data_IF_778866875379
#
_entry.id   IF_778866875379
#
_cell.length_a   1.000
_cell.length_b   1.000
_cell.length_c   1.000
_cell.angle_alpha   90.00
_cell.angle_beta   90.00
_cell.angle_gamma   90.00
#
_symmetry.space_group_name_H-M   'P 1'
#
loop_
_entity.id
_entity.type
_entity.pdbx_description
1 polymer ?
#
# COMPACT_ATOMS: atom_id res chain seq x y z
N UNK A 1 -56.00 60.12 -7.44
CA UNK A 1 -55.01 59.70 -7.18
C UNK A 1 -54.86 58.30 -6.51
N UNK A 2 -54.79 57.78 -7.63
CA UNK A 2 -54.82 56.14 -7.45
C UNK A 2 -53.34 55.63 -6.59
N UNK A 3 -53.19 55.40 -5.70
CA UNK A 3 -51.69 55.05 -5.24
C UNK A 3 -51.44 54.22 -6.25
N UNK A 4 -50.28 54.08 -6.74
CA UNK A 4 -49.71 53.50 -7.70
C UNK A 4 -49.89 52.49 -6.59
N UNK A 5 -50.13 51.52 -6.39
CA UNK A 5 -49.70 49.98 -5.93
C UNK A 5 -48.28 49.94 -6.67
N UNK A 6 -47.41 50.07 -6.43
CA UNK A 6 -46.26 49.72 -7.07
C UNK A 6 -45.96 48.65 -6.09
N UNK A 7 -47.00 47.70 -5.59
CA UNK A 7 -46.23 46.73 -4.99
C UNK A 7 -45.39 45.67 -5.98
N UNK A 8 -44.07 46.34 -6.15
CA UNK A 8 -42.83 45.70 -6.38
C UNK A 8 -43.09 44.10 -6.31
N UNK A 9 -43.58 43.46 -7.08
CA UNK A 9 -43.66 42.30 -7.58
C UNK A 9 -42.82 41.94 -7.18
N UNK A 10 -41.90 41.56 -6.06
CA UNK A 10 -41.02 40.54 -6.24
C UNK A 10 -40.99 39.69 -6.79
N UNK A 11 -40.37 39.61 -7.80
CA UNK A 11 -40.00 38.45 -8.35
C UNK A 11 -39.73 37.32 -7.69
N UNK A 12 -40.22 35.75 -7.06
CA UNK A 12 -39.51 35.18 -6.10
C UNK A 12 -38.33 34.67 -7.09
N UNK A 13 -37.46 35.25 -6.56
CA UNK A 13 -36.09 35.00 -6.67
C UNK A 13 -35.95 33.10 -6.84
N UNK A 14 -35.90 32.44 -7.84
CA UNK A 14 -36.10 30.57 -7.67
C UNK A 14 -35.01 30.43 -6.55
N UNK A 15 -35.29 29.65 -5.68
CA UNK A 15 -34.34 29.44 -4.29
C UNK A 15 -33.15 28.92 -5.45
N UNK A 16 -32.08 29.60 -5.27
CA UNK A 16 -30.79 28.88 -5.73
C UNK A 16 -30.80 27.96 -4.88
N UNK A 17 -31.00 26.60 -5.58
CA UNK A 17 -30.35 25.60 -5.20
C UNK A 17 -29.27 25.71 -5.27
N UNK A 18 -29.07 25.31 -3.53
CA UNK A 18 -27.50 25.39 -3.27
C UNK A 18 -26.98 24.29 -4.49
N UNK A 19 -26.56 24.87 -5.25
CA UNK A 19 -25.35 24.09 -6.11
C UNK A 19 -24.96 23.22 -5.16
N UNK A 20 -25.21 22.30 -5.15
CA UNK A 20 -24.42 21.18 -4.25
C UNK A 20 -23.12 21.18 -4.55
N UNK A 21 -22.78 21.62 -3.43
CA UNK A 21 -21.41 21.61 -3.06
C UNK A 21 -20.51 20.55 -3.76
N UNK A 22 -19.97 21.03 -4.86
CA UNK A 22 -18.89 19.55 -5.42
C UNK A 22 -18.56 18.83 -4.34
N UNK A 23 -19.49 17.90 -4.83
CA UNK A 23 -19.84 16.47 -3.34
C UNK A 23 -17.88 16.61 -3.26
N UNK A 24 -17.62 16.88 -2.23
CA UNK A 24 -16.05 16.40 -2.02
C UNK A 24 -15.69 15.76 -3.02
N UNK A 25 -14.61 15.86 -3.82
CA UNK A 25 -14.29 14.27 -4.97
C UNK A 25 -14.80 13.58 -4.61
N UNK A 26 -15.35 12.46 -4.64
CA UNK A 26 -15.83 11.33 -4.24
C UNK A 26 -14.18 10.69 -4.14
N UNK A 27 -13.84 10.62 -3.30
CA UNK A 27 -12.71 9.85 -2.86
C UNK A 27 -12.61 8.45 -3.62
N UNK A 28 -11.92 8.77 -4.78
CA UNK A 28 -12.15 7.45 -5.74
C UNK A 28 -11.89 6.43 -4.84
N UNK A 29 -12.28 5.64 -5.41
CA UNK A 29 -12.10 4.29 -4.28
C UNK A 29 -10.58 4.19 -4.75
N UNK A 30 -9.50 3.86 -3.06
CA UNK A 30 -8.48 4.23 -3.17
C UNK A 30 -7.76 2.66 -4.51
N UNK A 31 -7.35 3.08 -5.67
CA UNK A 31 -6.45 2.20 -6.57
C UNK A 31 -6.13 0.71 -6.13
N UNK A 32 -6.90 -0.16 -6.13
CA UNK A 32 -6.81 -1.73 -5.68
C UNK A 32 -5.09 -2.05 -5.64
N UNK A 33 -4.36 -1.70 -6.54
CA UNK A 33 -3.26 -2.14 -7.11
C UNK A 33 -2.03 -0.73 -6.44
N UNK A 34 -2.73 -0.32 -5.74
CA UNK A 34 -1.54 0.87 -4.99
C UNK A 34 -1.36 0.17 -3.39
N UNK A 35 0.18 -0.03 -2.65
CA UNK A 35 0.43 -1.05 -2.12
C UNK A 35 0.97 1.06 -1.14
N UNK A 36 0.32 0.36 0.11
CA UNK A 36 0.71 1.67 1.04
C UNK A 36 1.21 1.27 2.36
N UNK A 37 1.75 2.05 3.15
CA UNK A 37 2.16 2.28 4.46
C UNK A 37 1.22 1.24 5.34
N UNK A 38 -0.39 1.85 5.18
CA UNK A 38 -1.16 1.07 5.86
C UNK A 38 -1.52 0.03 5.14
N UNK A 39 -1.00 -0.53 4.35
CA UNK A 39 -1.69 -1.96 3.61
C UNK A 39 -1.81 -2.04 2.18
N UNK A 40 -2.74 -3.02 1.55
CA UNK A 40 -3.09 -3.48 -0.02
C UNK A 40 -4.48 -4.10 0.31
N UNK A 41 -5.41 -3.32 -0.03
CA UNK A 41 -6.87 -3.48 -0.42
C UNK A 41 -7.00 -3.70 0.85
N UNK A 42 -8.52 -4.74 1.43
CA UNK A 42 -8.75 -5.12 3.08
C UNK A 42 -7.50 -4.96 4.08
N UNK A 43 -6.08 -5.38 3.32
CA UNK A 43 -5.56 -5.90 4.42
C UNK A 43 -4.80 -4.48 5.32
N UNK A 44 -4.60 -4.08 6.61
CA UNK A 44 -3.68 -3.72 7.37
C UNK A 44 -3.10 -4.31 7.92
N UNK A 45 -1.74 -3.55 7.68
CA UNK A 45 -0.91 -3.80 8.54
C UNK A 45 -1.27 -3.42 10.17
N UNK A 46 -0.76 -4.41 11.08
CA UNK A 46 -1.03 -4.37 12.52
C UNK A 46 -2.60 -4.90 13.06
N UNK A 47 -3.30 -4.97 11.74
CA UNK A 47 -4.81 -5.87 12.33
C UNK A 47 -4.63 -7.11 12.00
N UNK A 48 -5.93 -7.87 12.45
CA UNK A 48 -6.73 -9.11 11.55
C UNK A 48 -6.49 -9.11 10.30
N UNK A 49 -6.23 -10.21 9.59
CA UNK A 49 -7.29 -10.19 8.80
C UNK A 49 -8.74 -9.99 8.59
N UNK A 50 -9.24 -9.59 7.59
CA UNK A 50 -10.77 -9.55 7.76
C UNK A 50 -11.40 -10.85 7.64
N UNK A 51 -12.60 -10.60 7.92
CA UNK A 51 -13.92 -12.22 7.92
C UNK A 51 -13.88 -11.86 6.39
N UNK A 52 -14.26 -13.37 5.42
CA UNK A 52 -14.49 -13.19 4.09
C UNK A 52 -13.85 -12.61 3.39
N UNK A 53 -12.05 -12.05 3.71
CA UNK A 53 -10.96 -11.52 2.21
C UNK A 53 -10.41 -12.50 1.99
N UNK A 54 -10.37 -12.29 0.88
CA UNK A 54 -9.62 -13.26 -0.25
C UNK A 54 -8.22 -13.58 -0.35
N UNK A 55 -7.59 -13.00 1.33
CA UNK A 55 -6.29 -13.52 1.59
C UNK A 55 -6.24 -14.76 2.17
N UNK A 56 -5.85 -15.66 2.10
CA UNK A 56 -5.71 -17.07 2.65
C UNK A 56 -4.48 -18.19 2.57
N UNK A 57 -4.32 -18.59 3.73
CA UNK A 57 -3.25 -19.90 3.54
C UNK A 57 -3.25 -20.57 2.66
N UNK A 58 -2.14 -20.89 1.87
CA UNK A 58 -1.90 -21.58 0.72
C UNK A 58 -0.92 -22.25 0.60
N UNK A 59 -0.79 -23.65 0.28
CA UNK A 59 0.09 -24.58 0.67
C UNK A 59 0.86 -24.68 2.26
N UNK A 60 1.61 -25.35 2.19
CA UNK A 60 2.35 -25.66 3.56
C UNK A 60 2.88 -24.17 4.24
N UNK A 61 2.59 -24.05 5.52
CA UNK A 61 3.36 -23.05 6.43
C UNK A 61 4.11 -23.86 6.84
N UNK A 62 5.22 -22.98 7.53
CA UNK A 62 6.57 -23.03 8.39
C UNK A 62 5.75 -23.85 10.06
N UNK A 63 4.95 -22.86 10.19
CA UNK A 63 4.38 -23.08 11.95
C UNK A 63 2.90 -22.27 12.06
N UNK A 64 2.17 -22.50 12.85
CA UNK A 64 0.88 -21.91 13.23
C UNK A 64 1.04 -20.59 13.84
N UNK A 65 2.34 -20.23 13.93
CA UNK A 65 2.54 -18.71 14.41
C UNK A 65 3.03 -17.41 13.78
N UNK A 66 3.46 -18.37 12.71
CA UNK A 66 3.67 -17.23 11.51
C UNK A 66 3.07 -17.60 9.90
N UNK A 67 2.32 -17.41 9.35
CA UNK A 67 1.62 -17.96 8.27
C UNK A 67 1.84 -16.89 7.12
N UNK A 68 2.00 -17.84 5.84
CA UNK A 68 1.87 -16.67 5.03
C UNK A 68 0.27 -16.89 3.69
N UNK A 69 0.16 -15.65 3.46
CA UNK A 69 -0.93 -15.24 3.27
C UNK A 69 -0.83 -15.23 1.47
N UNK A 70 -2.20 -16.07 0.65
CA UNK A 70 -1.79 -15.40 -0.82
C UNK A 70 -3.70 -14.85 -1.46
N UNK A 71 -3.81 -14.14 -2.38
CA UNK A 71 -4.86 -13.51 -2.82
C UNK A 71 -5.16 -13.32 -4.30
N UNK A 72 -6.15 -14.45 -5.17
CA UNK A 72 -6.15 -14.39 -6.41
C UNK A 72 -6.49 -12.97 -7.24
N UNK A 73 -6.66 -12.26 -6.23
CA UNK A 73 -6.97 -11.13 -6.80
C UNK A 73 -5.72 -10.19 -6.48
N UNK A 74 -4.44 -10.60 -5.99
CA UNK A 74 -3.06 -10.14 -5.85
C UNK A 74 -2.07 -11.13 -6.32
N UNK A 75 -1.99 -11.34 -7.55
CA UNK A 75 -0.87 -12.72 -8.34
C UNK A 75 0.26 -11.65 -8.20
N UNK A 76 1.34 -12.54 -7.68
CA UNK A 76 2.43 -11.96 -7.38
C UNK A 76 3.05 -11.09 -5.89
N UNK A 77 1.42 -10.85 -5.00
CA UNK A 77 1.63 -10.34 -3.51
C UNK A 77 1.73 -11.95 -2.73
N UNK A 78 2.34 -11.23 -1.72
CA UNK A 78 1.66 -12.65 -0.53
C UNK A 78 1.54 -11.87 0.92
N UNK A 79 1.33 -11.69 1.75
CA UNK A 79 1.54 -11.37 3.24
C UNK A 79 1.42 -12.33 4.38
N UNK A 80 2.37 -12.05 5.33
CA UNK A 80 2.77 -12.53 6.50
C UNK A 80 2.11 -12.12 7.49
N UNK A 81 1.65 -13.14 8.39
CA UNK A 81 0.68 -12.96 9.21
C UNK A 81 1.39 -13.93 10.38
N UNK A 82 2.21 -13.18 11.57
CA UNK A 82 2.29 -13.69 13.01
C UNK A 82 1.72 -12.93 13.96
N UNK A 83 1.75 -13.61 14.87
CA UNK A 83 0.87 -13.24 16.29
C UNK A 83 -0.53 -12.58 15.77
N UNK A 84 -1.12 -13.30 14.85
CA UNK A 84 -2.42 -13.06 14.39
C UNK A 84 -2.94 -11.90 14.16
N UNK A 85 -1.49 -11.03 13.61
CA UNK A 85 -1.75 -10.04 12.89
C UNK A 85 -1.32 -9.82 11.42
N UNK A 86 -1.54 -8.82 10.63
CA UNK A 86 -0.75 -9.12 9.37
C UNK A 86 0.89 -7.86 9.73
N UNK A 87 1.64 -8.38 9.87
CA UNK A 87 3.13 -7.62 9.98
C UNK A 87 3.67 -7.35 8.77
N UNK A 88 3.39 -7.97 7.38
CA UNK A 88 4.31 -7.57 6.23
C UNK A 88 3.23 -7.43 5.04
N UNK A 89 3.10 -6.97 4.14
CA UNK A 89 2.69 -7.05 2.62
C UNK A 89 4.37 -6.94 1.82
N UNK A 90 4.39 -7.77 0.90
CA UNK A 90 5.31 -7.98 -0.15
C UNK A 90 4.52 -8.36 -1.49
N UNK A 91 5.32 -7.80 -2.43
CA UNK A 91 5.05 -7.68 -3.82
C UNK A 91 6.46 -8.36 -4.78
N UNK A 92 5.81 -8.98 -5.52
CA UNK A 92 7.25 -9.48 -6.24
C UNK A 92 7.38 -9.10 -7.98
N UNK A 93 7.67 -9.84 -8.91
CA UNK A 93 7.76 -9.44 -10.14
C UNK A 93 7.04 -9.42 -11.10
N UNK A 94 5.67 -10.22 -10.29
CA UNK A 94 4.50 -10.98 -11.78
C UNK A 94 3.74 -9.92 -10.95
N UNK A 95 4.29 -9.50 -9.59
CA UNK A 95 2.55 -8.00 -9.05
C UNK A 95 2.80 -7.25 -9.92
N UNK A 96 1.38 -6.91 -10.39
CA UNK A 96 1.09 -5.37 -10.97
C UNK A 96 0.74 -4.49 -10.44
N UNK A 97 0.95 -4.40 -8.77
CA UNK A 97 1.08 -3.31 -7.44
C UNK A 97 2.78 -2.48 -7.72
N UNK A 98 2.06 -1.20 -7.61
CA UNK A 98 3.02 -0.51 -7.45
C UNK A 98 2.67 0.45 -6.25
N UNK A 99 3.79 1.40 -5.75
CA UNK A 99 3.82 2.65 -4.65
C UNK A 99 3.34 3.45 -5.37
N UNK A 100 2.78 4.63 -4.38
CA UNK A 100 2.15 5.86 -5.42
C UNK A 100 2.95 6.28 -6.17
N UNK A 101 4.15 6.32 -5.78
CA UNK A 101 5.18 6.95 -6.70
C UNK A 101 5.57 6.54 -8.10
N UNK A 102 4.34 5.38 -8.17
CA UNK A 102 4.87 4.62 -9.38
C UNK A 102 6.06 3.57 -9.51
N UNK A 103 6.53 3.59 -8.53
CA UNK A 103 7.62 2.39 -8.05
C UNK A 103 7.08 1.01 -8.11
N UNK A 104 7.33 0.48 -8.82
CA UNK A 104 7.19 -1.20 -8.52
C UNK A 104 8.53 -2.13 -9.36
N UNK A 105 7.81 -3.79 -8.69
CA UNK A 105 8.47 -4.86 -9.00
C UNK A 105 9.40 -4.20 -10.39
N UNK A 106 10.90 -4.27 -10.99
CA UNK A 106 11.65 -4.09 -12.22
C UNK A 106 11.84 -2.75 -12.32
N UNK A 107 11.10 -1.66 -11.38
CA UNK A 107 11.88 -0.53 -11.34
C UNK A 107 13.33 -0.25 -10.98
N UNK A 108 14.77 0.64 -11.54
CA UNK A 108 15.63 0.82 -11.21
C UNK A 108 16.18 1.37 -9.76
N UNK A 109 17.32 0.89 -9.59
CA UNK A 109 17.75 1.35 -8.00
C UNK A 109 17.63 3.37 -8.09
N UNK A 110 18.29 3.64 -9.47
CA UNK A 110 17.92 4.96 -9.34
C UNK A 110 16.33 5.61 -9.20
N UNK A 111 16.01 5.05 -9.85
CA UNK A 111 14.26 5.36 -9.70
C UNK A 111 14.12 5.14 -8.14
N UNK A 112 14.46 4.28 -7.72
CA UNK A 112 14.01 3.88 -6.15
C UNK A 112 14.69 5.15 -5.35
N UNK A 113 15.91 5.76 -5.51
CA UNK A 113 16.80 6.46 -4.83
C UNK A 113 16.43 8.07 -5.56
N UNK A 114 15.58 8.01 -5.96
CA UNK A 114 15.02 9.24 -6.41
C UNK A 114 13.69 9.77 -5.79
N UNK A 115 13.27 8.88 -4.71
CA UNK A 115 12.11 9.09 -4.16
C UNK A 115 12.32 9.03 -2.57
N UNK A 116 13.51 7.73 -2.83
CA UNK A 116 13.35 6.95 -1.07
C UNK A 116 15.05 6.74 -1.07
N UNK A 117 15.75 7.63 -0.33
CA UNK A 117 17.41 7.64 -0.39
C UNK A 117 17.51 6.91 0.52
N UNK A 118 16.92 5.76 1.03
CA UNK A 118 17.38 4.83 1.91
C UNK A 118 19.17 3.92 1.77
N UNK A 119 19.54 3.48 3.02
CA UNK A 119 20.75 3.24 3.33
C UNK A 119 19.84 1.76 3.09
N UNK A 120 20.81 1.46 2.38
CA UNK A 120 21.54 -0.29 1.85
C UNK A 120 22.33 -1.07 2.48
N UNK A 121 21.98 -2.51 2.35
CA UNK A 121 23.04 -3.17 3.05
C UNK A 121 22.63 -4.57 2.05
N UNK A 122 23.54 -5.18 2.24
CA UNK A 122 24.28 -6.32 1.49
C UNK A 122 22.83 -7.39 1.24
N UNK A 123 22.52 -7.98 0.64
CA UNK A 123 21.72 -8.87 0.35
C UNK A 123 22.30 -10.41 0.94
N UNK A 124 21.51 -11.11 1.50
CA UNK A 124 21.73 -12.11 2.48
C UNK A 124 22.06 -13.19 1.02
N UNK A 125 21.35 -13.30 -0.35
CA UNK A 125 21.86 -14.18 -1.10
C UNK A 125 22.01 -13.90 -2.70
N UNK A 126 22.20 -12.70 -3.11
CA UNK A 126 22.41 -12.21 -4.04
C UNK A 126 23.36 -11.22 -3.50
N UNK A 127 24.59 -11.56 -4.79
CA UNK A 127 25.81 -10.75 -4.87
C UNK A 127 25.51 -9.41 -5.39
N UNK A 128 26.56 -8.27 -5.59
CA UNK A 128 26.25 -7.33 -5.76
C UNK A 128 25.89 -6.83 -7.30
N UNK A 129 25.11 -6.57 -8.13
CA UNK A 129 24.42 -5.31 -7.38
C UNK A 129 23.33 -5.31 -5.91
N UNK A 130 22.99 -6.43 -5.62
CA UNK A 130 22.15 -6.92 -4.64
C UNK A 130 22.18 -6.31 -3.69
N UNK A 131 21.16 -5.75 -2.88
CA UNK A 131 20.88 -5.21 -1.85
C UNK A 131 19.62 -5.52 -1.38
N UNK A 132 19.42 -4.43 -0.39
CA UNK A 132 18.28 -4.12 0.61
C UNK A 132 18.61 -2.26 1.00
N UNK A 133 17.32 -1.96 0.25
CA UNK A 133 17.19 -0.81 0.99
C UNK A 133 16.45 -0.60 1.93
N UNK A 134 16.48 -0.08 3.26
CA UNK A 134 15.42 -0.24 4.17
C UNK A 134 14.80 1.25 5.02
N UNK A 135 13.90 1.66 5.03
CA UNK A 135 13.72 2.92 5.62
C UNK A 135 14.17 3.40 6.78
N UNK A 136 14.66 4.17 7.09
CA UNK A 136 15.49 4.46 8.37
C UNK A 136 14.78 4.55 9.76
N UNK A 137 13.43 4.03 9.34
CA UNK A 137 12.45 4.22 10.83
C UNK A 137 11.33 3.08 10.87
N UNK A 138 12.41 2.01 9.97
CA UNK A 138 11.57 0.33 10.02
C UNK A 138 11.42 -0.29 11.40
N UNK A 139 12.42 0.40 12.59
CA UNK A 139 12.48 -0.09 13.75
C UNK A 139 12.07 0.53 14.77
N UNK A 140 10.58 1.68 14.27
CA UNK A 140 9.96 2.67 14.97
C UNK A 140 8.45 1.86 15.59
N UNK A 141 8.42 1.08 15.01
CA UNK A 141 7.00 0.33 15.57
C UNK A 141 5.79 0.62 13.68
N UNK A 142 5.90 1.54 13.49
CA UNK A 142 5.24 2.07 12.47
C UNK A 142 5.56 1.22 10.80
N UNK A 143 4.70 0.47 10.49
CA UNK A 143 4.98 0.30 8.98
C UNK A 143 5.95 1.11 8.10
N UNK A 144 6.48 0.58 7.41
CA UNK A 144 7.87 1.13 7.03
C UNK A 144 8.12 0.36 5.41
N UNK A 145 8.91 0.70 4.93
CA UNK A 145 8.76 0.10 2.96
C UNK A 145 10.78 -0.46 3.56
N UNK A 146 10.34 -1.85 2.54
CA UNK A 146 12.11 -2.33 2.34
C UNK A 146 11.97 -2.59 0.57
N UNK A 147 13.14 -2.40 -0.29
CA UNK A 147 13.29 -2.76 -1.50
C UNK A 147 14.57 -3.73 -1.40
N UNK A 148 13.48 -4.99 -1.80
CA UNK A 148 15.17 -6.04 -2.44
C UNK A 148 15.39 -5.59 -4.35
N UNK A 149 17.21 -5.22 -4.70
CA UNK A 149 17.42 -5.20 -5.88
C UNK A 149 18.14 -6.19 -6.06
N UNK A 150 17.81 -7.28 -7.00
CA UNK A 150 18.15 -7.83 -7.38
C UNK A 150 19.69 -7.85 -8.23
N UNK A 151 19.82 -8.84 -8.99
CA UNK A 151 21.45 -9.20 -9.29
C UNK A 151 21.34 -8.07 -10.97
N UNK A 152 20.42 -8.05 -11.16
CA UNK A 152 20.10 -7.05 -12.61
C UNK A 152 20.13 -5.95 -12.05
N UNK A 153 20.15 -5.32 -11.01
CA UNK A 153 20.10 -3.38 -10.44
C UNK A 153 18.67 -3.12 -10.35
N UNK A 154 17.88 -3.82 -10.69
CA UNK A 154 15.96 -3.59 -10.62
C UNK A 154 15.75 -4.04 -9.28
N UNK A 155 14.34 -3.39 -8.86
CA UNK A 155 13.64 -4.15 -7.55
C UNK A 155 13.38 -5.37 -8.00
N UNK A 156 13.18 -6.24 -7.24
CA UNK A 156 13.09 -7.87 -7.05
C UNK A 156 11.94 -7.68 -6.37
N UNK A 157 11.74 -7.05 -5.25
CA UNK A 157 10.40 -7.62 -4.30
C UNK A 157 10.45 -6.02 -3.80
N UNK A 158 9.43 -5.34 -2.86
CA UNK A 158 8.67 -4.42 -2.24
C UNK A 158 7.85 -4.80 -1.03
N UNK A 159 8.64 -4.27 0.24
CA UNK A 159 7.76 -4.84 1.27
C UNK A 159 7.37 -3.83 2.49
N UNK A 160 5.70 -3.73 3.03
CA UNK A 160 5.43 -2.98 3.64
C UNK A 160 5.46 -3.82 5.10
N UNK A 161 5.86 -3.21 5.99
CA UNK A 161 5.11 -4.33 7.39
C UNK A 161 6.21 -3.19 8.45
N UNK A 162 6.23 -4.07 9.49
CA UNK A 162 7.12 -3.83 10.64
C UNK A 162 7.83 -4.65 11.33
N UNK A 163 8.98 -4.16 11.60
CA UNK A 163 10.15 -5.39 12.35
C UNK A 163 9.55 -6.08 13.73
N UNK A 164 10.24 -7.51 13.71
CA UNK A 164 11.35 -8.04 12.92
C UNK A 164 10.79 -8.46 11.51
N UNK A 165 9.66 -8.79 11.46
CA UNK A 165 9.11 -9.67 9.95
C UNK A 165 9.25 -8.89 8.62
N UNK A 166 9.68 -7.62 8.54
CA UNK A 166 9.80 -6.71 7.90
C UNK A 166 11.41 -7.34 7.58
N UNK A 167 11.67 -7.48 8.02
CA UNK A 167 13.63 -7.71 7.50
C UNK A 167 13.73 -9.30 7.59
N UNK A 168 12.45 -10.03 7.40
CA UNK A 168 12.88 -11.42 7.33
C UNK A 168 12.80 -11.59 5.56
N UNK A 169 14.28 -12.49 5.47
CA UNK A 169 14.49 -12.79 3.53
C UNK A 169 13.90 -13.94 3.71
N UNK A 170 13.62 -14.71 4.46
CA UNK A 170 12.61 -15.93 4.33
C UNK A 170 11.69 -15.47 4.90
N UNK A 171 10.35 -16.12 4.04
CA UNK A 171 9.14 -15.39 4.47
C UNK A 171 8.81 -15.51 5.93
N UNK A 172 9.21 -16.42 7.14
CA UNK A 172 8.65 -16.74 8.36
C UNK A 172 10.53 -16.17 8.97
N UNK A 173 11.13 -16.28 8.40
CA UNK A 173 12.72 -16.05 9.01
C UNK A 173 13.67 -15.00 8.55
#
# INVERSE_FOLDING_TARGET
>A
PAPSDDSADALPVPPVEPKASPAAPEQAAPDPNILRLEGLGDLRIGEKVPAGSSWAVRGAQASDACLVLSSPDYPGAYSIVEGDKVRRISIGQRSRVKLVEGIGPGATEAEVKKYFPFPATPHKYVDAPGKYLTAPNASSGDPALRFEIGSDGTVSQIHVGTMPVLGYVEACS
#
